data_IF_680198596971
#
_entry.id   IF_680198596971
#
_cell.length_a   1.000
_cell.length_b   1.000
_cell.length_c   1.000
_cell.angle_alpha   90.00
_cell.angle_beta   90.00
_cell.angle_gamma   90.00
#
_symmetry.space_group_name_H-M   'P 1'
#
loop_
_entity.id
_entity.type
_entity.pdbx_description
1 polymer ?
#
# COMPACT_ATOMS: atom_id res chain seq x y z
N UNK A 1 -6.25 21.00 16.73
CA UNK A 1 -5.80 21.09 18.49
C UNK A 1 -4.97 20.41 19.24
N UNK A 2 -4.86 19.16 18.73
CA UNK A 2 -4.30 17.80 19.16
C UNK A 2 -3.05 17.75 18.58
N UNK A 3 -2.90 18.48 17.42
CA UNK A 3 -1.19 18.17 17.03
C UNK A 3 -0.56 19.72 17.09
N UNK A 4 -1.27 20.61 17.88
CA UNK A 4 -0.33 22.07 18.31
C UNK A 4 -0.25 23.05 17.08
N UNK A 5 -1.45 22.40 15.55
CA UNK A 5 -0.86 23.11 14.35
C UNK A 5 -2.07 23.91 14.15
N UNK A 6 -1.81 25.25 12.93
CA UNK A 6 -3.38 25.73 12.61
C UNK A 6 -4.03 25.07 11.31
N UNK A 7 -2.59 23.91 10.50
CA UNK A 7 -3.12 23.53 9.49
C UNK A 7 -2.12 22.11 9.34
N UNK A 8 -2.78 20.83 8.58
CA UNK A 8 -1.54 19.85 8.32
C UNK A 8 -1.30 20.16 6.85
N UNK A 9 0.00 19.81 6.28
CA UNK A 9 0.00 19.58 5.07
C UNK A 9 -0.50 19.07 3.79
N UNK A 10 -0.61 17.80 4.67
CA UNK A 10 -1.31 16.29 3.80
C UNK A 10 -2.34 15.81 4.42
N UNK A 11 -3.53 15.55 4.62
CA UNK A 11 -4.96 15.33 5.09
C UNK A 11 -5.49 13.73 4.17
N UNK A 12 -5.06 12.66 4.95
CA UNK A 12 -5.37 11.52 3.98
C UNK A 12 -6.49 10.68 4.25
N UNK A 13 -7.42 10.47 3.47
CA UNK A 13 -8.96 10.17 3.52
C UNK A 13 -8.29 8.42 3.81
N UNK A 14 -8.76 8.17 4.76
CA UNK A 14 -8.33 6.78 5.39
C UNK A 14 -8.77 5.48 4.27
N UNK A 15 -9.14 5.70 4.11
CA UNK A 15 -9.78 4.21 3.48
C UNK A 15 -11.33 4.55 2.40
N UNK A 16 -11.85 4.27 1.42
CA UNK A 16 -12.78 4.06 0.32
C UNK A 16 -14.27 4.02 0.87
N UNK A 17 -14.66 4.99 0.98
CA UNK A 17 -15.96 4.80 1.71
C UNK A 17 -17.63 4.33 0.14
N UNK A 18 -17.74 3.06 0.70
CA UNK A 18 -18.97 2.78 -0.06
C UNK A 18 -20.19 3.22 -0.10
N UNK A 19 -20.44 4.01 1.13
CA UNK A 19 -21.54 3.60 1.19
C UNK A 19 -22.31 5.50 0.99
N UNK A 20 -21.25 6.60 1.89
CA UNK A 20 -21.19 8.01 1.27
C UNK A 20 -21.35 8.30 0.05
N UNK A 21 -22.29 8.79 -0.90
CA UNK A 21 -21.71 9.35 -2.36
C UNK A 21 -20.33 10.27 -2.84
N UNK A 22 -19.81 10.05 -3.64
CA UNK A 22 -18.57 10.42 -4.22
C UNK A 22 -18.39 11.72 -3.97
N UNK A 23 -19.21 12.59 -4.49
CA UNK A 23 -19.80 13.89 -4.35
C UNK A 23 -19.55 14.65 -2.71
N UNK A 24 -20.31 14.00 -2.00
CA UNK A 24 -20.05 14.59 -0.75
C UNK A 24 -18.96 14.46 0.10
N UNK A 25 -18.16 13.72 -0.09
CA UNK A 25 -16.74 12.94 0.14
C UNK A 25 -16.23 13.96 -0.34
N UNK A 26 -15.45 14.36 -1.84
CA UNK A 26 -14.79 15.37 -2.59
C UNK A 26 -15.21 16.79 -2.05
N UNK A 27 -16.84 17.44 -1.62
CA UNK A 27 -17.16 18.46 -1.64
C UNK A 27 -16.64 18.99 -0.06
N UNK A 28 -16.91 17.98 1.16
CA UNK A 28 -16.08 17.71 2.49
C UNK A 28 -15.04 18.15 2.27
N UNK A 29 -13.90 17.50 1.64
CA UNK A 29 -12.26 17.22 1.44
C UNK A 29 -11.86 18.67 0.95
N UNK A 30 -12.19 19.06 -0.14
CA UNK A 30 -12.47 20.30 -0.76
C UNK A 30 -12.71 21.63 0.30
N UNK A 31 -13.70 21.28 1.10
CA UNK A 31 -14.01 22.70 1.86
C UNK A 31 -13.20 22.53 3.01
N UNK A 32 -12.68 21.54 3.62
CA UNK A 32 -10.87 22.02 4.74
C UNK A 32 -9.73 22.07 3.84
N UNK A 33 -9.77 21.72 2.51
CA UNK A 33 -8.59 22.55 1.69
C UNK A 33 -8.88 24.51 1.57
N UNK A 34 -10.13 24.66 1.10
CA UNK A 34 -10.57 26.04 1.04
C UNK A 34 -10.50 27.02 2.52
N UNK A 35 -10.71 26.18 3.54
CA UNK A 35 -10.72 26.86 4.78
C UNK A 35 -9.24 26.72 5.33
N UNK A 36 -8.57 26.56 5.04
CA UNK A 36 -6.77 26.35 5.09
C UNK A 36 -6.44 25.95 6.18
N UNK A 37 -7.04 24.84 6.44
CA UNK A 37 -6.58 23.81 7.44
C UNK A 37 -5.77 22.58 6.85
N UNK A 38 -5.89 22.40 5.46
CA UNK A 38 -5.50 21.23 5.17
C UNK A 38 -4.48 21.54 3.67
N UNK A 39 -3.16 21.42 3.22
CA UNK A 39 -2.94 22.14 1.93
C UNK A 39 -3.30 21.22 0.95
N UNK A 40 -3.10 19.85 1.32
CA UNK A 40 -3.27 18.64 0.13
C UNK A 40 -4.01 17.61 1.02
N UNK A 41 -4.56 16.69 0.22
CA UNK A 41 -5.59 15.96 0.55
C UNK A 41 -5.11 14.28 -0.75
N UNK A 42 -5.24 13.55 0.14
CA UNK A 42 -4.46 11.58 -0.21
C UNK A 42 -5.24 10.92 0.05
N UNK A 43 -5.33 10.03 -0.59
CA UNK A 43 -6.25 8.74 -0.16
C UNK A 43 -5.70 7.56 0.29
N UNK A 44 -5.92 6.57 1.40
CA UNK A 44 -5.41 5.47 1.41
C UNK A 44 -6.44 4.53 1.22
N UNK A 45 -6.22 2.95 0.67
CA UNK A 45 -6.69 1.52 0.72
C UNK A 45 -8.05 2.12 -0.53
N UNK A 46 -7.84 2.15 -1.91
CA UNK A 46 -8.81 2.25 -2.59
C UNK A 46 -7.93 1.91 -3.89
N UNK A 47 -9.18 1.59 -5.09
CA UNK A 47 -8.79 0.89 -6.35
C UNK A 47 -8.50 1.84 -7.33
N UNK A 48 -7.47 1.76 -8.35
CA UNK A 48 -7.18 2.53 -9.22
C UNK A 48 -8.36 3.22 -9.73
N UNK A 49 -9.49 2.65 -10.33
CA UNK A 49 -10.12 3.13 -10.94
C UNK A 49 -11.27 4.03 -10.15
N UNK A 50 -11.19 4.25 -9.11
CA UNK A 50 -11.75 4.78 -7.57
C UNK A 50 -10.93 6.10 -7.33
N UNK A 51 -9.85 5.94 -7.73
CA UNK A 51 -9.17 7.35 -7.76
C UNK A 51 -9.10 8.03 -8.76
N UNK A 52 -9.13 7.65 -9.89
CA UNK A 52 -9.02 7.80 -11.27
C UNK A 52 -10.30 8.75 -10.96
N UNK A 53 -11.67 7.95 -10.94
CA UNK A 53 -13.12 8.15 -10.71
C UNK A 53 -13.19 9.83 -9.56
N UNK A 54 -12.21 9.48 -8.67
CA UNK A 54 -12.70 10.79 -7.46
C UNK A 54 -12.17 12.09 -8.36
N UNK A 55 -10.61 12.10 -8.42
CA UNK A 55 -9.74 13.06 -9.63
C UNK A 55 -10.59 13.57 -10.53
N UNK A 56 -11.38 12.57 -11.53
CA UNK A 56 -12.09 13.11 -12.68
C UNK A 56 -13.11 13.86 -12.16
N UNK A 57 -13.80 13.70 -11.00
CA UNK A 57 -15.05 14.64 -10.16
C UNK A 57 -14.20 15.68 -9.65
N UNK A 58 -13.32 15.72 -9.25
CA UNK A 58 -13.01 17.03 -8.58
C UNK A 58 -12.55 17.71 -9.41
N UNK A 59 -12.01 17.19 -10.74
CA UNK A 59 -11.30 18.70 -12.28
C UNK A 59 -12.63 18.72 -12.61
N UNK A 60 -13.71 18.19 -12.54
CA UNK A 60 -15.40 18.71 -13.01
C UNK A 60 -15.62 19.70 -12.14
N UNK A 61 -15.56 19.41 -10.82
CA UNK A 61 -16.85 20.98 -9.88
C UNK A 61 -15.46 21.65 -9.77
N UNK A 62 -14.33 21.26 -10.06
CA UNK A 62 -13.19 22.10 -9.54
C UNK A 62 -12.49 22.12 -7.78
N UNK A 63 -12.91 20.91 -7.46
CA UNK A 63 -12.10 20.61 -6.55
C UNK A 63 -10.73 20.18 -6.16
N UNK A 64 -10.30 20.65 -4.76
CA UNK A 64 -8.68 19.78 -4.53
C UNK A 64 -8.81 18.42 -5.00
N UNK A 65 -7.52 17.74 -5.75
CA UNK A 65 -7.11 16.29 -6.19
C UNK A 65 -6.71 15.55 -5.37
N UNK A 66 -6.83 14.33 -5.32
CA UNK A 66 -6.13 13.45 -4.21
C UNK A 66 -4.63 13.22 -4.94
N UNK A 67 -3.84 14.35 -4.20
CA UNK A 67 -1.95 13.81 -4.70
C UNK A 67 -1.39 12.76 -4.56
N UNK A 68 -1.69 12.23 -3.42
CA UNK A 68 -1.08 10.81 -3.40
C UNK A 68 -2.06 9.78 -2.77
N UNK A 69 -1.47 8.96 -2.87
CA UNK A 69 -2.45 7.34 -2.46
C UNK A 69 -1.63 6.97 -1.60
N UNK A 70 -1.84 6.20 -0.56
CA UNK A 70 -1.03 5.46 0.44
C UNK A 70 -1.88 3.51 0.27
N UNK A 71 -1.16 3.37 -0.19
CA UNK A 71 -2.05 1.49 -0.28
C UNK A 71 -0.92 0.57 0.84
N UNK A 72 -0.95 -0.52 0.77
CA UNK A 72 -0.47 -1.68 1.01
C UNK A 72 0.71 -2.07 -0.08
N UNK A 73 1.99 -1.85 -0.02
CA UNK A 73 2.96 -1.87 -1.12
C UNK A 73 4.38 -2.41 -0.42
N UNK A 74 5.07 -3.60 -1.02
CA UNK A 74 6.03 -4.17 -0.65
C UNK A 74 6.91 -5.07 -1.07
N UNK A 75 8.15 -5.52 -1.35
CA UNK A 75 9.23 -6.25 -1.90
C UNK A 75 8.28 -7.93 -2.36
N UNK A 76 7.44 -8.09 -1.08
CA UNK A 76 6.85 -9.50 -0.99
C UNK A 76 5.16 -9.58 -1.60
N UNK A 77 4.73 -7.88 -1.67
CA UNK A 77 3.46 -7.70 -1.80
C UNK A 77 3.36 -6.32 -3.07
N UNK A 78 3.34 -6.92 -4.53
CA UNK A 78 3.13 -5.82 -5.34
C UNK A 78 1.92 -5.65 -6.23
N UNK A 79 0.24 -5.72 -5.52
CA UNK A 79 -0.42 -5.72 -6.10
C UNK A 79 -0.45 -4.39 -6.35
N UNK A 80 -0.03 -3.46 -6.24
CA UNK A 80 -0.36 -2.01 -6.41
C UNK A 80 0.35 -1.94 -7.94
N UNK A 81 1.12 -2.62 -8.62
CA UNK A 81 1.68 -2.67 -10.19
C UNK A 81 0.87 -3.39 -11.13
N UNK A 82 -0.35 -3.81 -10.89
CA UNK A 82 -1.48 -3.98 -11.68
C UNK A 82 -1.70 -2.78 -12.26
N UNK A 83 -2.13 -1.54 -11.26
CA UNK A 83 -3.09 -0.78 -11.95
C UNK A 83 -2.22 0.76 -11.48
N UNK A 84 -2.42 1.01 -9.94
CA UNK A 84 -2.54 2.22 -8.99
C UNK A 84 -1.39 2.62 -9.69
N UNK A 85 0.26 1.82 -9.56
CA UNK A 85 1.39 2.73 -9.98
C UNK A 85 1.10 3.34 -11.36
N UNK A 86 0.96 2.34 -12.23
CA UNK A 86 0.53 3.09 -13.60
C UNK A 86 -0.19 4.52 -13.52
N UNK A 87 -1.36 4.12 -13.19
CA UNK A 87 -2.17 5.28 -12.56
C UNK A 87 -1.22 6.33 -12.11
N UNK A 88 -0.85 6.45 -11.14
CA UNK A 88 -0.04 7.28 -10.62
C UNK A 88 0.90 8.03 -10.99
N UNK A 89 1.79 6.97 -12.16
CA UNK A 89 2.72 7.68 -12.89
C UNK A 89 2.01 8.43 -14.27
N UNK A 90 0.93 8.27 -14.42
CA UNK A 90 0.64 8.87 -15.45
C UNK A 90 0.05 10.52 -15.07
N UNK A 91 -0.71 10.13 -13.80
CA UNK A 91 -1.11 11.50 -13.39
C UNK A 91 -0.19 12.18 -12.08
N UNK A 92 0.77 11.99 -12.28
CA UNK A 92 1.45 12.27 -11.13
C UNK A 92 1.15 12.44 -9.81
N UNK A 93 0.40 11.18 -9.45
CA UNK A 93 0.12 11.38 -8.05
C UNK A 93 1.10 10.23 -7.41
N UNK A 94 1.82 10.97 -5.67
CA UNK A 94 2.48 10.40 -5.06
C UNK A 94 2.20 9.05 -4.79
N UNK A 95 3.15 8.18 -4.50
CA UNK A 95 3.02 6.79 -4.00
C UNK A 95 3.55 6.72 -2.37
N UNK A 96 2.69 6.52 -1.42
CA UNK A 96 3.26 6.78 0.11
C UNK A 96 3.08 4.83 1.34
N UNK A 97 3.40 4.12 0.42
CA UNK A 97 2.97 2.90 0.88
C UNK A 97 2.76 2.69 2.07
N UNK A 98 2.64 1.84 3.08
CA UNK A 98 2.14 1.22 4.30
C UNK A 98 2.96 -0.29 4.62
N UNK A 99 3.14 -0.48 5.50
CA UNK A 99 3.78 -1.85 5.52
C UNK A 99 5.08 -2.06 4.51
N UNK A 100 5.92 -1.34 4.68
CA UNK A 100 7.09 -1.52 3.81
C UNK A 100 7.72 -2.59 4.53
N UNK A 101 8.10 -2.91 5.09
CA UNK A 101 8.75 -4.33 5.70
C UNK A 101 8.41 -5.13 5.95
N UNK A 102 7.12 -5.34 5.33
CA UNK A 102 6.11 -6.70 5.52
C UNK A 102 5.78 -7.32 6.83
N UNK A 103 6.00 -6.37 7.89
CA UNK A 103 5.48 -6.48 9.44
C UNK A 103 6.90 -7.17 10.05
N UNK A 104 7.87 -6.94 9.37
CA UNK A 104 9.37 -6.99 10.05
C UNK A 104 9.98 -8.24 9.14
N UNK A 105 9.27 -8.93 8.26
CA UNK A 105 9.74 -10.63 7.23
C UNK A 105 10.64 -9.83 6.31
N UNK A 106 10.28 -8.65 5.77
CA UNK A 106 11.75 -7.80 4.74
C UNK A 106 12.73 -7.18 5.95
N UNK A 107 13.09 -7.53 7.52
CA UNK A 107 14.26 -6.87 7.74
C UNK A 107 14.71 -7.99 9.01
N UNK A 108 14.48 -9.42 9.22
CA UNK A 108 15.14 -10.39 9.32
C UNK A 108 15.57 -11.38 8.75
N UNK A 109 16.41 -12.38 8.64
CA UNK A 109 16.94 -14.03 8.10
C UNK A 109 15.25 -14.79 8.75
N UNK A 110 15.22 -15.38 7.80
CA UNK A 110 14.28 -16.62 7.49
C UNK A 110 14.67 -17.30 8.34
N UNK A 111 13.60 -17.62 9.09
CA UNK A 111 13.75 -18.40 11.00
C UNK A 111 13.63 -17.72 12.07
N UNK A 112 14.40 -16.07 12.13
CA UNK A 112 14.17 -15.30 12.69
C UNK A 112 13.12 -14.92 13.77
N UNK A 113 12.17 -15.09 14.99
CA UNK A 113 11.56 -15.23 15.74
C UNK A 113 11.61 -13.57 15.56
N UNK A 114 10.51 -12.66 16.59
CA UNK A 114 10.34 -12.08 16.82
C UNK A 114 8.36 -11.97 17.77
N UNK A 115 8.54 -11.16 18.70
CA UNK A 115 7.63 -11.39 19.66
C UNK A 115 6.48 -10.83 18.41
N UNK A 116 6.91 -9.58 17.90
CA UNK A 116 5.57 -9.46 16.66
C UNK A 116 5.57 -10.31 15.42
N UNK A 117 6.25 -10.76 15.33
CA UNK A 117 6.05 -11.94 14.12
C UNK A 117 4.85 -13.18 14.70
N UNK A 118 5.68 -13.46 16.35
CA UNK A 118 4.55 -14.70 16.87
C UNK A 118 2.97 -13.59 17.09
N UNK A 119 2.89 -12.71 17.53
CA UNK A 119 2.03 -12.09 18.70
C UNK A 119 0.97 -11.06 17.11
N UNK A 120 1.48 -10.69 16.19
CA UNK A 120 0.84 -9.92 15.20
C UNK A 120 -0.15 -10.85 14.38
N UNK A 121 -1.40 -10.92 14.56
CA UNK A 121 -2.25 -11.97 13.92
C UNK A 121 -3.10 -11.23 12.58
N UNK A 122 -2.59 -9.88 13.00
CA UNK A 122 -3.22 -9.22 11.42
C UNK A 122 -2.27 -9.35 10.84
N UNK A 123 -0.76 -9.56 10.94
CA UNK A 123 0.27 -9.25 9.85
C UNK A 123 0.20 -11.04 9.46
N UNK A 124 -0.39 -11.89 10.37
CA UNK A 124 -0.33 -13.53 9.99
C UNK A 124 -1.60 -13.77 8.68
N UNK A 125 -2.69 -13.06 9.17
CA UNK A 125 -3.16 -13.19 8.51
C UNK A 125 -3.14 -12.59 6.48
N UNK A 126 -2.09 -11.47 6.94
CA UNK A 126 -1.65 -10.90 5.71
C UNK A 126 -0.44 -11.62 4.59
N UNK A 127 0.29 -12.83 5.47
CA UNK A 127 1.61 -12.85 4.88
C UNK A 127 1.67 -14.95 5.38
N UNK A 128 0.80 -15.01 6.25
CA UNK A 128 1.42 -16.72 6.39
C UNK A 128 0.74 -17.50 4.82
N UNK A 129 -0.50 -17.43 4.89
CA UNK A 129 -0.57 -18.16 3.00
C UNK A 129 0.07 -18.36 2.14
N UNK A 130 1.32 -17.06 2.06
CA UNK A 130 2.12 -17.32 1.01
C UNK A 130 3.36 -17.32 1.23
N UNK A 131 3.66 -17.63 2.60
CA UNK A 131 4.85 -17.52 3.48
C UNK A 131 6.07 -18.33 2.57
N UNK A 132 5.74 -19.57 2.04
CA UNK A 132 6.84 -20.28 1.42
C UNK A 132 6.96 -20.09 -0.18
N UNK A 133 6.27 -19.25 -0.79
CA UNK A 133 6.16 -18.34 -1.64
C UNK A 133 7.37 -17.41 -1.77
N UNK A 134 7.23 -16.30 -0.82
CA UNK A 134 7.82 -15.07 -0.21
C UNK A 134 9.09 -15.68 0.10
N UNK A 135 9.45 -16.65 1.05
CA UNK A 135 10.74 -16.78 1.60
C UNK A 135 11.96 -17.18 0.52
N UNK A 136 11.81 -17.30 -0.54
CA UNK A 136 12.57 -17.00 -1.74
C UNK A 136 13.10 -15.55 -1.72
N UNK A 137 12.43 -14.66 -2.27
CA UNK A 137 12.58 -12.94 -1.94
C UNK A 137 13.14 -12.76 -0.98
N UNK A 138 12.71 -13.23 0.39
CA UNK A 138 13.24 -12.72 1.92
C UNK A 138 14.58 -13.41 1.95
N UNK A 139 14.49 -14.82 1.29
CA UNK A 139 16.16 -15.36 1.31
C UNK A 139 17.27 -14.36 0.01
N UNK A 140 17.17 -13.52 -1.31
CA UNK A 140 17.79 -13.07 -1.78
C UNK A 140 17.47 -11.75 -1.27
N UNK A 141 16.94 -11.11 -0.45
CA UNK A 141 17.07 -9.72 0.87
C UNK A 141 18.16 -9.80 1.08
N UNK A 142 18.03 -11.31 2.22
CA UNK A 142 18.99 -11.52 2.98
C UNK A 142 20.89 -12.18 2.82
N UNK A 143 20.97 -12.66 1.29
CA UNK A 143 21.83 -13.16 0.51
C UNK A 143 22.52 -11.55 -0.09
N UNK A 144 21.70 -10.77 -0.36
CA UNK A 144 21.84 -9.47 -0.94
C UNK A 144 22.68 -8.72 0.04
N UNK A 145 21.95 -8.44 1.18
CA UNK A 145 22.48 -7.60 2.16
C UNK A 145 23.56 -7.72 2.91
N UNK A 146 24.20 -9.55 3.10
CA UNK A 146 25.34 -9.50 3.31
C UNK A 146 26.39 -9.55 2.18
N UNK A 147 25.97 -9.90 0.77
CA UNK A 147 26.89 -9.35 0.18
C UNK A 147 27.36 -7.86 0.25
N UNK A 148 26.74 -7.15 0.07
CA UNK A 148 26.57 -5.37 0.28
C UNK A 148 27.10 -5.02 1.80
N UNK A 149 27.30 -5.77 2.70
CA UNK A 149 27.41 -5.30 4.26
C UNK A 149 26.36 -4.56 4.63
N UNK A 150 25.30 -4.32 4.57
CA UNK A 150 24.05 -3.37 4.83
C UNK A 150 22.76 -4.50 5.73
N UNK A 151 21.67 -3.86 6.07
CA UNK A 151 20.75 -4.67 7.03
C UNK A 151 19.59 -5.02 5.74
N UNK A 152 19.03 -6.14 6.03
CA UNK A 152 18.03 -6.52 5.37
C UNK A 152 16.82 -5.13 4.72
N UNK A 153 16.62 -4.67 5.83
CA UNK A 153 16.20 -3.09 6.23
C UNK A 153 16.42 -2.10 5.10
N UNK A 154 17.63 -1.80 4.93
CA UNK A 154 18.27 -1.13 3.61
C UNK A 154 18.05 -1.44 2.68
N UNK A 155 18.16 -2.93 2.39
CA UNK A 155 17.56 -3.10 1.01
C UNK A 155 16.37 -3.29 0.33
N UNK A 156 15.48 -3.57 1.72
CA UNK A 156 14.13 -3.92 1.49
C UNK A 156 13.53 -2.08 1.21
N UNK A 157 13.96 -1.41 1.77
CA UNK A 157 13.78 0.19 1.72
C UNK A 157 14.13 0.69 0.44
N UNK A 158 15.45 0.71 0.20
CA UNK A 158 16.30 1.26 -1.17
C UNK A 158 15.24 0.55 -2.05
N UNK A 159 15.07 -0.83 -2.17
CA UNK A 159 13.99 -1.48 -3.33
C UNK A 159 12.72 -0.63 -3.44
N UNK A 160 12.53 -0.24 -2.64
CA UNK A 160 10.93 0.08 -2.48
C UNK A 160 10.92 1.85 -3.07
N UNK A 161 12.10 2.17 -2.07
CA UNK A 161 12.33 4.14 -2.80
C UNK A 161 13.15 3.65 -4.34
N UNK A 162 12.83 2.58 -4.79
CA UNK A 162 12.80 3.06 -6.61
C UNK A 162 11.92 3.04 -7.54
N UNK A 163 10.31 2.56 -6.56
CA UNK A 163 9.08 2.46 -6.76
C UNK A 163 8.07 3.51 -6.46
N UNK A 164 8.27 4.15 -5.47
CA UNK A 164 7.54 5.23 -4.82
C UNK A 164 7.87 5.80 -4.30
N UNK A 165 7.04 7.53 -3.67
CA UNK A 165 7.50 8.48 -3.37
C UNK A 165 8.05 8.93 -2.45
N UNK A 166 7.56 7.96 -1.35
CA UNK A 166 7.92 7.92 0.26
C UNK A 166 7.16 7.13 0.84
N UNK A 167 7.87 5.85 1.25
CA UNK A 167 7.40 4.70 1.95
C UNK A 167 7.10 4.97 3.64
N UNK A 168 6.19 4.60 3.96
CA UNK A 168 5.30 4.46 5.81
C UNK A 168 6.10 3.64 6.73
N UNK A 169 7.57 4.15 7.10
CA UNK A 169 8.04 2.99 8.13
C UNK A 169 7.30 3.06 9.30
N UNK A 170 7.34 1.63 9.74
CA UNK A 170 6.79 1.65 11.48
C UNK A 170 8.10 1.88 11.92
N UNK A 171 8.25 2.49 13.39
CA UNK A 171 9.54 2.44 14.01
C UNK A 171 8.93 1.99 15.47
N UNK A 172 9.92 1.80 16.57
CA UNK A 172 8.83 1.62 17.77
C UNK A 172 10.57 1.69 18.21
N UNK A 173 11.58 1.91 18.35
CA UNK A 173 12.65 1.98 18.49
C UNK A 173 13.50 2.54 17.49
N UNK A 174 14.76 3.48 18.36
CA UNK A 174 15.61 4.49 17.78
C UNK A 174 16.78 4.22 16.51
N UNK A 175 16.80 2.73 16.56
CA UNK A 175 18.01 1.71 15.29
C UNK A 175 17.07 1.21 14.50
N UNK A 176 15.23 1.41 14.16
CA UNK A 176 14.69 1.54 12.96
C UNK A 176 15.02 2.79 12.51
N UNK A 177 14.55 3.53 12.73
CA UNK A 177 14.50 4.80 11.96
C UNK A 177 15.86 5.20 11.44
N UNK A 178 17.04 4.55 12.19
CA UNK A 178 18.90 4.89 11.76
C UNK A 178 18.95 3.94 10.65
N UNK A 179 18.17 2.86 10.74
CA UNK A 179 18.14 2.04 9.12
C UNK A 179 17.33 2.48 8.08
N UNK A 180 16.43 3.28 8.64
CA UNK A 180 15.32 3.52 7.53
C UNK A 180 15.94 4.60 6.80
N UNK A 181 16.64 5.74 7.90
CA UNK A 181 17.55 6.54 7.04
C UNK A 181 18.74 6.51 6.23
N UNK A 182 19.03 5.32 6.68
CA UNK A 182 20.46 4.45 5.59
C UNK A 182 20.25 3.63 4.39
N UNK A 183 18.85 3.69 4.20
CA UNK A 183 18.53 3.03 3.13
C UNK A 183 18.01 4.49 1.97
N UNK A 184 17.93 5.65 2.23
CA UNK A 184 18.03 6.79 1.74
C UNK A 184 18.95 7.20 0.58
N UNK A 185 19.98 6.43 1.11
CA UNK A 185 21.65 6.42 0.43
C UNK A 185 22.12 5.36 -0.09
N UNK A 186 21.54 4.43 0.29
CA UNK A 186 21.78 3.04 -0.62
C UNK A 186 20.75 3.45 -2.00
N UNK A 187 21.41 2.93 -3.02
CA UNK A 187 21.55 2.08 -4.49
C UNK A 187 21.62 1.68 -5.12
N UNK A 188 20.50 0.36 -5.54
CA UNK A 188 20.69 -1.00 -6.11
C UNK A 188 21.18 -0.54 -7.43
N UNK A 189 21.19 -1.65 -8.22
CA UNK A 189 21.84 -2.18 -9.45
C UNK A 189 20.51 -2.34 -10.49
N UNK A 190 20.54 -1.87 -11.73
CA UNK A 190 19.11 -2.50 -12.51
C UNK A 190 19.14 -4.19 -12.18
N UNK A 191 20.32 -4.96 -11.58
CA UNK A 191 20.71 -6.50 -11.78
C UNK A 191 19.99 -7.04 -10.38
N UNK A 192 20.86 -6.03 -9.46
CA UNK A 192 19.91 -6.25 -8.36
C UNK A 192 18.72 -6.30 -7.95
N UNK A 193 18.23 -5.18 -8.55
CA UNK A 193 16.61 -5.03 -8.79
C UNK A 193 15.69 -6.21 -9.26
N UNK A 194 16.28 -6.74 -10.79
CA UNK A 194 15.85 -8.00 -11.14
C UNK A 194 15.96 -9.04 -10.39
N UNK A 195 17.13 -9.14 -9.44
CA UNK A 195 17.46 -10.51 -8.71
C UNK A 195 16.21 -10.35 -7.93
N UNK A 196 16.24 -9.39 -6.88
CA UNK A 196 14.68 -9.18 -6.32
C UNK A 196 13.46 -9.60 -6.61
N UNK A 197 13.37 -8.90 -7.82
CA UNK A 197 11.67 -9.18 -8.83
C UNK A 197 11.30 -10.60 -8.77
N UNK A 198 12.61 -11.17 -9.63
CA UNK A 198 12.14 -11.82 -10.55
C UNK A 198 11.60 -13.11 -10.12
N UNK A 199 11.74 -13.44 -8.69
CA UNK A 199 11.12 -14.78 -8.01
C UNK A 199 9.27 -14.41 -7.65
N UNK A 200 9.14 -12.89 -7.99
CA UNK A 200 7.65 -12.20 -6.78
C UNK A 200 6.61 -13.33 -8.27
N UNK A 201 5.75 -14.12 -7.15
CA UNK A 201 4.42 -14.41 -7.56
C UNK A 201 2.91 -13.83 -7.29
N UNK A 202 1.93 -13.28 -7.94
CA UNK A 202 1.08 -12.43 -7.73
C UNK A 202 0.45 -13.35 -6.69
N UNK A 203 0.23 -12.02 -5.62
CA UNK A 203 -0.64 -12.60 -4.50
C UNK A 203 -2.67 -12.36 -4.86
N UNK A 204 -3.34 -12.91 -3.85
CA UNK A 204 -4.74 -12.55 -3.49
C UNK A 204 -4.47 -11.10 -2.75
N UNK A 205 -5.53 -10.33 -2.86
CA UNK A 205 -5.57 -9.23 -2.29
C UNK A 205 -5.83 -9.22 -0.37
N UNK A 206 -5.20 -9.03 0.52
CA UNK A 206 -5.14 -9.27 1.57
C UNK A 206 -5.51 -7.46 2.25
N UNK A 207 -5.50 -7.64 3.91
CA UNK A 207 -5.91 -6.66 4.72
C UNK A 207 -6.44 -5.82 4.48
N UNK A 208 -6.76 -4.77 4.53
CA UNK A 208 -7.97 -3.22 4.02
C UNK A 208 -8.46 -3.76 2.41
N UNK A 209 -8.12 -3.84 1.64
CA UNK A 209 -8.64 -4.19 0.25
C UNK A 209 -9.24 -5.37 0.52
N UNK A 210 -8.84 -6.26 0.79
CA UNK A 210 -9.54 -7.79 0.86
C UNK A 210 -11.26 -7.62 1.86
N UNK A 211 -10.83 -6.37 2.90
CA UNK A 211 -11.64 -6.59 3.78
C UNK A 211 -12.92 -5.05 3.61
N UNK A 212 -12.44 -4.42 3.37
CA UNK A 212 -12.74 -3.08 2.83
C UNK A 212 -13.64 -3.58 1.61
N UNK A 213 -15.08 -3.98 1.80
CA UNK A 213 -15.97 -4.45 0.58
C UNK A 213 -17.34 -3.25 0.76
N UNK A 214 -18.30 -3.03 -0.46
CA UNK A 214 -19.23 -2.25 -0.25
C UNK A 214 -20.10 -3.47 0.89
N UNK A 215 -20.99 -2.71 1.89
CA UNK A 215 -21.88 -3.17 2.94
C UNK A 215 -23.17 -3.84 2.42
N UNK A 216 -23.52 -3.12 1.11
CA UNK A 216 -24.09 -3.93 0.33
C UNK A 216 -23.43 -4.59 -0.62
N UNK A 217 -22.82 -5.61 0.28
CA UNK A 217 -22.19 -7.09 -0.46
C UNK A 217 -23.00 -7.82 -1.10
N UNK A 218 -24.67 -7.49 -1.22
CA UNK A 218 -25.64 -8.08 -1.93
C UNK A 218 -25.03 -7.54 -3.55
N UNK A 219 -24.32 -7.01 -3.99
CA UNK A 219 -23.88 -6.68 -5.58
C UNK A 219 -22.11 -7.53 -5.45
N UNK A 220 -21.41 -7.91 -4.17
CA UNK A 220 -20.99 -8.88 -4.48
C UNK A 220 -21.18 -10.39 -4.80
N UNK A 221 -21.85 -10.70 -3.65
CA UNK A 221 -22.64 -12.00 -4.23
C UNK A 221 -23.45 -11.95 -5.79
N UNK A 222 -23.55 -11.21 -6.07
CA UNK A 222 -24.25 -10.92 -7.68
C UNK A 222 -22.72 -11.27 -9.23
N UNK A 223 -21.37 -11.18 -8.38
CA UNK A 223 -20.65 -11.52 -9.09
C UNK A 223 -20.04 -12.80 -8.86
N UNK A 224 -20.26 -13.16 -7.12
CA UNK A 224 -19.92 -14.83 -7.03
C UNK A 224 -20.90 -15.59 -7.55
N UNK A 225 -22.34 -15.79 -7.42
CA UNK A 225 -23.38 -16.05 -7.69
C UNK A 225 -23.81 -16.26 -9.10
N UNK A 226 -23.93 -15.16 -9.46
CA UNK A 226 -23.74 -15.19 -11.07
C UNK A 226 -23.03 -16.78 -11.93
N UNK A 227 -22.34 -17.26 -11.52
CA UNK A 227 -22.11 -18.48 -12.33
C UNK A 227 -22.79 -19.37 -11.64
N UNK A 228 -23.84 -19.75 -10.66
CA UNK A 228 -24.70 -20.27 -10.33
C UNK A 228 -26.02 -20.56 -10.52
N UNK A 229 -26.58 -19.76 -11.31
CA UNK A 229 -27.92 -19.71 -12.06
C UNK A 229 -28.12 -19.47 -13.29
N UNK A 230 -27.39 -20.75 -14.06
CA UNK A 230 -27.85 -21.75 -14.90
C UNK A 230 -28.12 -22.26 -14.31
N UNK A 231 -29.35 -22.75 -14.00
CA UNK A 231 -30.38 -23.97 -13.71
C UNK A 231 -30.71 -23.34 -14.79
N UNK A 232 -30.55 -24.27 -15.86
CA UNK A 232 -31.60 -24.92 -17.11
C UNK A 232 -32.87 -25.49 -16.46
N UNK A 233 -33.74 -24.07 -17.03
CA UNK A 233 -35.11 -25.05 -17.13
C UNK A 233 -35.46 -25.88 -18.29
N UNK A 234 -35.48 -27.37 -17.93
CA UNK A 234 -35.99 -28.02 -18.95
C UNK A 234 -37.38 -27.58 -18.81
N UNK A 235 -37.75 -27.60 -19.81
CA UNK A 235 -38.95 -28.24 -20.46
C UNK A 235 -38.92 -29.21 -21.86
#
# INVERSE_FOLDING_TARGET
KNLGLDYVDLYIYHMWDYETPLYDIMDGLNRIVKAGKVRYIGISNCFAYQLAKANALAEKEGFAKFVSVQGHYNLIFREEEREMAKLCAEDNIAMTPYSALASGRLSKHPGENSKRLEEDSYAKFKYDATAKQDAVIINRVAELAEKRGVSMTEISLAWLLTKVTSPIVGATKLHHIEGAAKAVELTLTPEEITYLEEPYVPHKLVGVMAQNTPAAAKQQHVWSTGSQKIETSKN
#
